data_IF_617937669780
#
_entry.id   IF_617937669780
#
_cell.length_a   1.000
_cell.length_b   1.000
_cell.length_c   1.000
_cell.angle_alpha   90.00
_cell.angle_beta   90.00
_cell.angle_gamma   90.00
#
_symmetry.space_group_name_H-M   'P 1'
#
loop_
_entity.id
_entity.type
_entity.pdbx_description
1 polymer ?
#
# COMPACT_ATOMS: atom_id res chain seq x y z
N UNK A 1 -28.61 -83.82 -63.94
CA UNK A 1 -27.10 -84.21 -63.19
C UNK A 1 -26.12 -83.21 -63.34
N UNK A 2 -26.01 -82.84 -62.04
CA UNK A 2 -24.90 -82.41 -61.70
C UNK A 2 -25.23 -80.38 -61.98
N UNK A 3 -24.86 -80.00 -61.09
CA UNK A 3 -24.18 -79.05 -59.99
C UNK A 3 -24.50 -78.81 -59.09
N UNK A 4 -24.36 -78.84 -57.61
CA UNK A 4 -24.58 -78.18 -56.60
C UNK A 4 -22.61 -78.11 -55.77
N UNK A 5 -22.43 -76.98 -56.44
CA UNK A 5 -20.88 -76.85 -56.31
C UNK A 5 -20.61 -76.28 -54.50
N UNK A 6 -20.24 -77.12 -53.37
CA UNK A 6 -19.82 -76.71 -52.41
C UNK A 6 -18.33 -76.45 -52.39
N UNK A 7 -17.66 -75.66 -51.58
CA UNK A 7 -16.46 -74.94 -51.55
C UNK A 7 -16.32 -74.21 -52.39
N UNK A 8 -16.08 -73.13 -51.59
CA UNK A 8 -14.92 -72.33 -52.05
C UNK A 8 -14.80 -71.59 -50.39
N UNK A 9 -13.72 -72.49 -50.15
CA UNK A 9 -13.56 -72.07 -48.16
C UNK A 9 -13.03 -70.84 -48.15
N UNK A 10 -12.31 -70.19 -49.11
CA UNK A 10 -11.44 -68.21 -49.36
C UNK A 10 -12.74 -67.48 -48.98
N UNK A 11 -14.07 -67.88 -49.57
CA UNK A 11 -14.98 -66.54 -49.37
C UNK A 11 -15.79 -66.72 -47.74
N UNK A 12 -15.68 -68.00 -47.25
CA UNK A 12 -16.39 -67.99 -45.77
C UNK A 12 -15.53 -67.32 -45.00
N UNK A 13 -14.36 -67.79 -45.25
CA UNK A 13 -12.92 -66.93 -44.61
C UNK A 13 -12.76 -65.55 -44.41
N UNK A 14 -13.06 -64.96 -45.45
CA UNK A 14 -12.67 -63.54 -45.88
C UNK A 14 -13.92 -63.02 -45.27
N UNK A 15 -15.64 -63.09 -45.72
CA UNK A 15 -16.73 -62.81 -45.05
C UNK A 15 -16.83 -63.29 -43.03
N UNK A 16 -15.87 -64.07 -42.56
CA UNK A 16 -15.52 -64.27 -41.17
C UNK A 16 -14.53 -62.71 -40.82
N UNK A 17 -13.98 -62.75 -41.60
CA UNK A 17 -12.55 -61.66 -40.98
C UNK A 17 -13.28 -60.80 -41.26
N UNK A 18 -14.08 -60.13 -42.51
CA UNK A 18 -14.68 -58.74 -42.54
C UNK A 18 -15.80 -58.49 -40.96
N UNK A 19 -16.46 -59.61 -40.72
CA UNK A 19 -17.29 -59.35 -39.45
C UNK A 19 -16.84 -59.33 -38.17
N UNK A 20 -15.71 -59.55 -38.08
CA UNK A 20 -14.43 -59.52 -36.85
C UNK A 20 -14.36 -58.60 -36.69
N UNK A 21 -13.23 -57.94 -37.71
CA UNK A 21 -12.51 -56.37 -38.21
C UNK A 21 -13.99 -55.63 -38.12
N UNK A 22 -15.23 -55.85 -38.69
CA UNK A 22 -15.99 -54.73 -38.31
C UNK A 22 -16.50 -54.74 -36.70
N UNK A 23 -16.83 -55.50 -35.85
CA UNK A 23 -16.87 -55.85 -34.53
C UNK A 23 -16.35 -55.06 -33.61
N UNK A 24 -14.41 -55.59 -33.98
CA UNK A 24 -13.86 -54.66 -33.34
C UNK A 24 -13.48 -53.54 -33.27
N UNK A 25 -13.80 -53.09 -34.96
CA UNK A 25 -13.97 -51.23 -34.98
C UNK A 25 -14.92 -50.85 -34.49
N UNK A 26 -16.27 -51.51 -34.01
CA UNK A 26 -17.32 -50.65 -33.75
C UNK A 26 -17.31 -50.55 -31.94
N UNK A 27 -16.24 -51.57 -31.43
CA UNK A 27 -16.05 -51.59 -29.87
C UNK A 27 -15.03 -50.77 -29.82
N UNK A 28 -13.95 -50.43 -30.71
CA UNK A 28 -12.44 -49.25 -30.11
C UNK A 28 -13.49 -47.85 -30.53
N UNK A 29 -14.08 -47.60 -31.62
CA UNK A 29 -15.25 -46.42 -31.65
C UNK A 29 -15.70 -45.94 -30.32
N UNK A 30 -16.68 -47.08 -29.67
CA UNK A 30 -17.34 -47.07 -28.50
C UNK A 30 -16.51 -46.53 -27.18
N UNK A 31 -15.44 -47.28 -27.20
CA UNK A 31 -14.29 -46.68 -26.18
C UNK A 31 -13.79 -45.48 -26.75
N UNK A 32 -13.34 -45.54 -27.57
CA UNK A 32 -13.13 -43.81 -27.85
C UNK A 32 -14.28 -42.76 -27.59
N UNK A 33 -15.43 -43.05 -27.68
CA UNK A 33 -16.31 -42.22 -27.57
C UNK A 33 -16.44 -41.81 -26.49
N UNK A 34 -16.94 -43.14 -25.93
CA UNK A 34 -16.79 -42.97 -23.85
C UNK A 34 -15.64 -42.11 -23.34
N UNK A 35 -15.18 -43.14 -23.79
CA UNK A 35 -13.19 -41.71 -23.04
C UNK A 35 -13.41 -40.22 -23.56
N UNK A 36 -13.66 -39.93 -24.92
CA UNK A 36 -13.83 -38.60 -25.22
C UNK A 36 -14.73 -37.64 -24.60
N UNK A 37 -15.91 -38.16 -24.63
CA UNK A 37 -17.44 -37.87 -23.78
C UNK A 37 -17.43 -37.90 -22.49
N UNK A 38 -16.57 -38.55 -21.94
CA UNK A 38 -16.34 -38.34 -20.41
C UNK A 38 -15.35 -37.43 -19.86
N UNK A 39 -14.00 -37.64 -21.12
CA UNK A 39 -13.21 -35.97 -20.56
C UNK A 39 -13.82 -34.68 -20.52
N UNK A 40 -14.76 -34.36 -21.62
CA UNK A 40 -15.41 -33.47 -21.55
C UNK A 40 -16.39 -33.12 -21.05
N UNK A 41 -17.31 -33.85 -20.14
CA UNK A 41 -18.64 -33.93 -19.09
C UNK A 41 -17.59 -33.34 -17.95
N UNK A 42 -16.33 -33.89 -17.70
CA UNK A 42 -15.69 -33.77 -16.39
C UNK A 42 -14.95 -32.41 -16.26
N UNK A 43 -14.28 -32.22 -17.72
CA UNK A 43 -13.91 -30.53 -18.06
C UNK A 43 -14.59 -29.62 -17.59
N UNK A 44 -16.16 -29.83 -17.92
CA UNK A 44 -17.11 -28.59 -17.79
C UNK A 44 -17.90 -28.61 -16.73
N UNK A 45 -17.91 -29.75 -15.86
CA UNK A 45 -18.21 -29.32 -14.41
C UNK A 45 -16.89 -29.23 -13.70
N UNK A 46 -15.80 -28.41 -13.94
CA UNK A 46 -14.29 -28.52 -13.67
C UNK A 46 -14.30 -27.11 -14.00
N UNK A 47 -15.05 -26.61 -15.02
CA UNK A 47 -15.10 -25.10 -15.54
C UNK A 47 -16.59 -24.41 -14.81
N UNK A 48 -17.70 -25.36 -14.90
CA UNK A 48 -18.92 -24.65 -13.99
C UNK A 48 -18.59 -24.42 -12.21
N UNK A 49 -17.60 -24.95 -11.86
CA UNK A 49 -17.37 -25.25 -10.57
C UNK A 49 -16.23 -24.04 -10.30
N UNK A 50 -15.27 -24.07 -11.27
CA UNK A 50 -14.23 -22.60 -11.16
C UNK A 50 -15.27 -21.43 -10.98
N UNK A 51 -16.04 -21.32 -12.22
CA UNK A 51 -16.82 -20.23 -12.53
C UNK A 51 -17.52 -19.53 -11.51
N UNK A 52 -18.32 -20.79 -10.41
CA UNK A 52 -19.05 -20.56 -9.66
C UNK A 52 -18.58 -20.14 -8.21
N UNK A 53 -17.49 -20.83 -8.46
CA UNK A 53 -16.17 -19.69 -6.87
C UNK A 53 -15.36 -19.23 -7.04
N UNK A 54 -15.11 -18.15 -8.32
CA UNK A 54 -15.00 -17.52 -8.76
C UNK A 54 -15.98 -16.19 -8.41
N UNK A 55 -17.22 -16.54 -8.93
CA UNK A 55 -17.95 -15.29 -8.65
C UNK A 55 -18.32 -15.08 -7.21
N UNK A 56 -18.22 -16.60 -6.29
CA UNK A 56 -18.38 -16.39 -4.81
C UNK A 56 -17.48 -15.83 -4.15
N UNK A 57 -16.02 -15.54 -4.79
CA UNK A 57 -14.94 -15.32 -4.28
C UNK A 57 -15.06 -13.66 -4.65
N UNK A 58 -15.50 -13.66 -5.64
CA UNK A 58 -15.58 -12.06 -6.51
C UNK A 58 -16.49 -11.10 -5.31
N UNK A 59 -17.71 -11.92 -5.25
CA UNK A 59 -19.03 -11.65 -4.20
C UNK A 59 -18.41 -10.59 -3.01
N UNK A 60 -17.74 -12.08 -2.23
CA UNK A 60 -17.13 -12.23 -0.47
C UNK A 60 -16.33 -10.49 -0.89
N UNK A 61 -15.06 -10.77 -1.81
CA UNK A 61 -14.21 -9.77 -2.40
C UNK A 61 -15.05 -8.39 -2.47
N UNK A 62 -15.67 -7.81 -2.80
CA UNK A 62 -16.56 -6.68 -2.89
C UNK A 62 -17.12 -6.40 -1.82
N UNK A 63 -18.10 -7.39 -0.97
CA UNK A 63 -18.36 -7.02 -0.04
C UNK A 63 -17.67 -6.23 1.64
N UNK A 64 -16.16 -7.57 1.51
CA UNK A 64 -15.48 -6.96 2.23
C UNK A 64 -14.67 -5.65 2.04
N UNK A 65 -14.90 -5.45 0.77
CA UNK A 65 -14.06 -4.31 0.41
C UNK A 65 -15.11 -3.13 0.63
N UNK A 66 -16.50 -3.04 0.97
CA UNK A 66 -17.36 -2.46 0.98
C UNK A 66 -17.64 -1.74 2.58
N UNK A 67 -17.37 -3.00 3.27
CA UNK A 67 -17.17 -2.95 4.82
C UNK A 67 -16.32 -2.22 5.25
N UNK A 68 -15.28 -2.61 4.44
CA UNK A 68 -13.61 -1.60 5.23
C UNK A 68 -13.83 -0.07 4.75
N UNK A 69 -14.41 0.23 3.85
CA UNK A 69 -14.56 1.33 3.06
C UNK A 69 -15.34 2.28 4.32
N UNK A 70 -16.54 1.36 4.69
CA UNK A 70 -17.58 2.19 5.65
C UNK A 70 -16.73 2.28 7.06
N UNK A 71 -15.96 1.37 7.61
CA UNK A 71 -15.23 1.32 8.39
C UNK A 71 -14.69 2.42 8.57
N UNK A 72 -13.29 2.58 7.32
CA UNK A 72 -12.68 3.77 7.25
C UNK A 72 -13.16 5.04 7.22
N UNK A 73 -14.68 5.11 6.71
CA UNK A 73 -14.99 6.37 6.67
C UNK A 73 -15.88 7.11 7.81
N UNK A 74 -16.20 6.07 8.85
CA UNK A 74 -17.03 6.51 10.13
C UNK A 74 -15.86 6.50 10.81
N UNK A 75 -14.58 6.67 11.11
CA UNK A 75 -13.69 6.53 11.81
C UNK A 75 -12.74 8.00 11.76
N UNK A 76 -13.11 8.53 9.88
CA UNK A 76 -12.70 9.82 9.57
C UNK A 76 -13.33 10.77 10.06
N UNK A 77 -14.82 10.34 10.05
CA UNK A 77 -15.93 11.32 10.34
C UNK A 77 -15.84 11.57 12.05
N UNK A 78 -16.07 10.44 13.17
CA UNK A 78 -15.31 10.53 14.19
C UNK A 78 -14.31 11.48 14.59
N UNK A 79 -12.77 11.09 14.16
CA UNK A 79 -11.81 12.16 13.99
C UNK A 79 -12.29 13.37 13.87
N UNK A 80 -12.60 13.85 12.86
CA UNK A 80 -13.45 15.52 12.40
C UNK A 80 -13.81 15.93 13.49
N UNK A 81 -14.83 14.85 14.07
CA UNK A 81 -15.73 15.77 14.96
C UNK A 81 -14.91 16.00 16.64
N UNK A 82 -13.78 15.11 16.75
CA UNK A 82 -13.62 14.99 18.10
C UNK A 82 -11.83 16.05 17.63
N UNK A 83 -11.78 16.63 17.27
CA UNK A 83 -10.81 17.54 16.76
C UNK A 83 -11.60 19.09 17.07
N UNK A 84 -12.26 19.40 16.95
CA UNK A 84 -13.00 20.58 17.03
C UNK A 84 -13.24 20.68 18.97
N UNK A 85 -13.50 20.50 19.72
CA UNK A 85 -13.43 20.56 21.21
C UNK A 85 -11.78 20.01 21.86
N UNK A 86 -11.28 19.13 20.70
CA UNK A 86 -9.92 19.19 21.16
C UNK A 86 -9.05 20.58 20.94
N UNK A 87 -9.17 20.88 19.37
CA UNK A 87 -8.81 22.45 19.68
C UNK A 87 -8.96 23.38 20.17
N UNK A 88 -10.54 23.62 20.76
CA UNK A 88 -10.97 24.49 21.38
C UNK A 88 -10.06 24.53 23.13
N UNK A 89 -10.18 22.81 23.67
CA UNK A 89 -9.37 22.77 24.94
C UNK A 89 -8.04 23.01 24.93
N UNK A 90 -7.53 22.90 23.46
CA UNK A 90 -6.01 23.15 23.48
C UNK A 90 -6.24 24.74 23.64
N UNK A 91 -6.37 25.68 23.04
CA UNK A 91 -6.96 27.12 22.64
C UNK A 91 -7.19 27.51 24.30
N UNK A 92 -7.65 26.97 25.18
CA UNK A 92 -8.07 27.60 26.53
C UNK A 92 -7.15 27.46 27.21
N UNK A 93 -6.57 25.75 27.18
CA UNK A 93 -5.27 25.73 28.14
C UNK A 93 -4.43 26.74 27.80
N UNK A 94 -4.13 26.42 26.59
CA UNK A 94 -3.13 27.71 26.29
C UNK A 94 -3.04 29.20 26.76
N UNK A 95 -4.30 29.58 26.79
CA UNK A 95 -4.68 30.98 27.50
C UNK A 95 -4.77 30.92 29.10
N UNK A 96 -4.74 29.89 29.48
CA UNK A 96 -4.54 29.81 30.75
C UNK A 96 -3.36 29.57 31.47
N UNK A 97 -2.39 28.92 30.85
CA UNK A 97 -1.13 28.60 30.77
C UNK A 97 -0.37 30.13 30.17
N UNK A 98 -0.71 31.21 29.90
CA UNK A 98 -0.19 32.11 29.27
C UNK A 98 -0.84 33.56 30.32
N UNK A 99 -1.79 33.28 30.66
CA UNK A 99 -2.23 34.19 31.76
C UNK A 99 -1.45 33.95 33.38
N UNK A 100 -0.43 32.96 33.66
CA UNK A 100 -0.28 32.50 34.60
C UNK A 100 -0.89 32.51 35.51
N UNK A 101 -0.22 32.06 36.86
CA UNK A 101 -1.02 31.79 38.24
C UNK A 101 -0.98 30.28 38.42
N UNK A 102 -1.52 30.54 40.06
CA UNK A 102 -1.48 28.66 40.47
C UNK A 102 -2.10 27.61 39.73
N UNK A 103 -2.67 28.05 38.65
CA UNK A 103 -3.61 26.70 37.81
C UNK A 103 -2.41 26.47 36.71
N UNK A 104 -1.25 27.64 36.41
CA UNK A 104 -0.95 27.61 35.08
C UNK A 104 0.01 26.09 35.12
N UNK A 105 0.23 25.24 36.15
CA UNK A 105 0.85 24.01 35.65
C UNK A 105 0.18 23.25 35.46
N UNK A 106 -1.14 23.00 35.77
CA UNK A 106 -2.64 22.02 35.68
C UNK A 106 -2.93 22.56 34.26
N UNK A 107 -3.00 23.98 33.70
CA UNK A 107 -3.44 24.13 31.95
C UNK A 107 -2.14 23.67 31.69
N UNK A 108 -1.18 23.43 31.42
CA UNK A 108 0.05 23.24 30.52
C UNK A 108 -0.21 21.44 30.69
N UNK A 109 -0.39 20.39 31.49
CA UNK A 109 -0.50 19.37 31.77
C UNK A 109 -1.75 19.07 31.05
N UNK A 110 -2.91 20.02 30.88
CA UNK A 110 -4.17 19.45 30.26
C UNK A 110 -3.95 19.92 28.66
N UNK A 111 -3.34 20.88 28.27
CA UNK A 111 -2.77 21.02 26.45
C UNK A 111 -1.55 20.12 26.39
N UNK A 112 -1.16 19.50 27.08
CA UNK A 112 0.17 17.77 26.88
C UNK A 112 -0.85 17.03 26.36
N UNK A 113 -1.93 16.97 27.56
CA UNK A 113 -2.54 15.66 27.01
C UNK A 113 -3.92 15.58 26.05
N UNK A 114 -4.25 16.96 25.36
CA UNK A 114 -4.75 17.37 24.42
C UNK A 114 -4.41 17.60 23.39
N UNK A 115 -2.98 17.72 22.98
CA UNK A 115 -2.42 17.26 22.24
C UNK A 115 -1.85 16.24 21.71
N UNK A 116 -1.62 15.16 22.72
CA UNK A 116 -1.21 13.73 22.69
C UNK A 116 -2.49 12.84 22.29
N UNK A 117 -3.82 13.36 22.71
CA UNK A 117 -5.28 12.43 22.04
C UNK A 117 -5.38 12.91 20.65
N UNK A 118 -4.96 13.96 20.23
CA UNK A 118 -5.02 14.45 19.00
C UNK A 118 -4.11 14.18 17.92
N UNK A 119 -2.74 13.79 18.77
CA UNK A 119 -1.88 12.34 17.77
C UNK A 119 -2.58 11.51 17.74
N UNK A 120 -2.87 10.80 18.90
CA UNK A 120 -3.26 9.10 18.90
C UNK A 120 -5.06 9.44 17.75
N UNK A 121 -5.58 10.27 17.51
CA UNK A 121 -6.77 10.37 16.81
C UNK A 121 -6.32 10.34 15.40
N UNK A 122 -5.24 11.33 14.69
CA UNK A 122 -4.62 11.26 13.93
C UNK A 122 -4.25 9.70 13.26
N UNK A 123 -3.46 9.33 14.34
CA UNK A 123 -2.52 7.97 14.24
C UNK A 123 -4.13 6.75 13.68
N UNK A 124 -4.93 6.82 14.36
CA UNK A 124 -6.11 5.80 14.28
C UNK A 124 -6.58 6.28 12.60
N UNK A 125 -7.06 7.07 12.66
CA UNK A 125 -7.50 7.82 11.15
C UNK A 125 -6.04 7.23 9.87
N UNK A 126 -5.08 7.45 10.17
CA UNK A 126 -3.96 6.85 9.15
C UNK A 126 -4.21 5.73 9.34
N UNK A 127 -4.13 5.07 10.29
CA UNK A 127 -4.24 3.03 10.42
C UNK A 127 -5.48 3.17 9.66
N UNK A 128 -6.33 3.42 9.95
CA UNK A 128 -7.92 2.55 9.01
C UNK A 128 -7.96 3.35 7.75
N UNK A 129 -7.22 4.15 7.05
CA UNK A 129 -6.84 4.48 5.82
C UNK A 129 -5.95 3.27 5.08
N UNK A 130 -5.68 2.45 6.02
CA UNK A 130 -4.64 1.06 5.48
C UNK A 130 -3.45 1.75 3.96
N UNK A 131 -3.09 2.91 4.53
CA UNK A 131 -2.18 3.07 3.78
C UNK A 131 -2.66 3.83 2.07
N UNK A 132 -3.91 3.44 2.07
CA UNK A 132 -4.59 2.79 0.83
C UNK A 132 -5.52 4.14 0.09
N UNK A 133 -5.27 5.11 0.96
CA UNK A 133 -6.16 6.45 0.47
C UNK A 133 -4.98 6.59 -1.04
N UNK A 134 -6.13 7.13 -1.87
CA UNK A 134 -5.50 7.47 -3.22
C UNK A 134 -4.22 8.93 -2.72
N UNK A 135 -3.35 8.56 -3.17
CA UNK A 135 -2.34 9.53 -2.81
C UNK A 135 -2.33 10.86 -3.67
N UNK A 136 -2.72 12.00 -2.99
CA UNK A 136 -2.72 12.98 -3.80
C UNK A 136 -1.65 13.71 -4.46
N UNK A 137 -1.30 12.98 -6.00
CA UNK A 137 -0.39 13.11 -6.74
C UNK A 137 -0.41 14.67 -7.07
N UNK A 138 0.37 15.67 -6.68
CA UNK A 138 0.68 16.84 -7.76
C UNK A 138 1.52 17.44 -7.78
N UNK A 139 2.09 18.33 -8.94
CA UNK A 139 2.78 18.58 -8.69
C UNK A 139 3.55 19.40 -8.07
N UNK A 140 4.58 19.36 -7.02
CA UNK A 140 5.66 19.69 -5.90
C UNK A 140 6.56 20.56 -6.23
N UNK A 141 7.11 21.77 -6.21
CA UNK A 141 8.20 22.70 -5.49
C UNK A 141 9.03 21.79 -4.52
N UNK A 142 9.71 20.88 -4.68
CA UNK A 142 10.39 19.94 -3.70
C UNK A 142 11.02 20.63 -2.33
N UNK A 143 11.75 21.18 -3.29
CA UNK A 143 13.12 22.72 -2.71
C UNK A 143 12.18 23.02 -1.47
N UNK A 144 11.10 24.02 -2.05
CA UNK A 144 10.05 24.86 -1.08
C UNK A 144 9.67 24.10 0.31
N UNK A 145 8.80 22.73 -0.29
CA UNK A 145 8.28 21.94 0.95
C UNK A 145 9.81 21.47 2.26
N UNK A 146 11.05 21.02 1.17
CA UNK A 146 12.09 20.65 2.60
C UNK A 146 12.48 21.73 3.03
N UNK A 147 12.66 22.79 2.17
CA UNK A 147 12.69 23.93 3.42
C UNK A 147 12.04 24.43 4.35
N UNK A 148 10.82 24.78 4.37
CA UNK A 148 10.00 24.29 5.20
C UNK A 148 9.66 23.55 6.12
N UNK A 149 10.61 22.17 5.81
CA UNK A 149 10.57 21.06 6.60
C UNK A 149 11.51 21.09 7.97
N UNK A 150 13.04 21.94 7.21
CA UNK A 150 14.22 22.35 7.48
C UNK A 150 14.01 22.96 8.79
N UNK A 151 12.98 24.48 8.25
CA UNK A 151 13.24 25.06 9.31
C UNK A 151 12.37 25.11 10.57
N UNK A 152 10.77 24.31 10.15
CA UNK A 152 10.19 23.37 11.52
C UNK A 152 11.32 22.55 12.14
N UNK A 153 11.97 21.47 11.52
CA UNK A 153 13.47 20.62 12.46
C UNK A 153 13.88 21.54 13.02
N UNK A 154 14.41 22.92 12.46
CA UNK A 154 15.48 23.43 13.42
C UNK A 154 14.86 24.16 14.66
N UNK A 155 13.56 24.66 14.56
CA UNK A 155 13.11 25.30 15.93
C UNK A 155 12.20 23.74 16.43
N UNK A 156 12.19 22.38 16.16
CA UNK A 156 12.10 21.74 17.33
C UNK A 156 13.05 21.13 17.85
N UNK A 157 14.01 21.15 17.37
CA UNK A 157 15.48 20.26 17.71
C UNK A 157 16.14 21.35 18.89
N UNK A 158 15.66 23.32 18.90
CA UNK A 158 16.35 23.63 19.68
C UNK A 158 15.32 23.80 21.25
N UNK A 159 14.25 23.28 21.16
CA UNK A 159 13.61 23.17 22.27
C UNK A 159 14.41 21.58 23.36
N UNK A 160 15.10 21.63 22.86
CA UNK A 160 16.13 20.10 23.80
C UNK A 160 17.39 20.20 23.54
N UNK A 161 17.81 21.67 23.32
CA UNK A 161 18.91 21.72 22.83
C UNK A 161 20.13 21.01 22.03
N UNK A 162 19.49 20.60 20.87
CA UNK A 162 19.95 19.64 19.98
C UNK A 162 20.10 20.48 19.10
N UNK A 163 21.81 19.85 18.42
CA UNK A 163 22.26 20.60 16.77
C UNK A 163 21.63 19.85 15.95
N UNK A 164 20.85 20.31 14.92
CA UNK A 164 19.94 20.19 13.31
C UNK A 164 21.12 20.40 12.40
N UNK A 165 20.88 19.64 11.29
CA UNK A 165 21.60 19.16 9.94
C UNK A 165 21.17 18.64 9.15
N UNK A 166 21.35 19.42 8.01
CA UNK A 166 20.43 18.50 6.82
C UNK A 166 21.30 18.83 5.52
N UNK A 167 21.27 17.66 4.59
CA UNK A 167 21.84 17.79 3.74
C UNK A 167 20.91 16.98 2.74
N UNK A 168 20.45 18.12 1.50
CA UNK A 168 19.87 17.85 0.37
C UNK A 168 20.33 18.03 -0.62
N UNK A 169 20.47 16.41 -1.67
CA UNK A 169 20.95 16.22 -2.72
C UNK A 169 20.87 17.36 -3.99
N UNK A 170 22.13 17.91 -4.62
CA UNK A 170 21.27 19.03 -5.48
C UNK A 170 21.22 18.16 -7.00
N UNK A 171 20.87 17.00 -7.27
CA UNK A 171 20.17 16.46 -8.63
C UNK A 171 18.71 16.45 -8.13
N UNK A 172 17.98 16.99 -6.89
CA UNK A 172 16.86 16.79 -6.75
C UNK A 172 16.24 17.60 -8.17
N UNK A 173 15.16 17.41 -8.68
CA UNK A 173 14.36 18.26 -9.89
C UNK A 173 13.51 18.83 -8.83
N UNK A 174 13.67 20.36 -10.21
CA UNK A 174 12.84 21.29 -9.28
C UNK A 174 11.35 21.36 -9.16
N UNK A 175 10.71 20.13 -9.63
CA UNK A 175 9.41 19.53 -9.29
C UNK A 175 9.17 18.01 -9.25
N UNK A 176 8.53 17.91 -8.51
CA UNK A 176 7.92 16.03 -8.56
C UNK A 176 6.44 16.05 -8.34
N UNK A 177 5.87 14.88 -8.75
CA UNK A 177 4.55 14.36 -8.61
C UNK A 177 4.30 13.45 -7.76
N UNK A 178 4.16 14.24 -6.60
CA UNK A 178 4.04 13.88 -5.09
C UNK A 178 2.66 14.15 -4.10
N UNK A 179 2.24 13.40 -3.32
CA UNK A 179 1.42 13.87 -2.06
C UNK A 179 2.12 14.73 -0.84
N UNK A 180 2.12 16.13 -1.62
CA UNK A 180 3.18 16.87 -0.84
C UNK A 180 2.84 17.19 0.72
N UNK A 181 1.35 16.89 1.18
CA UNK A 181 0.93 17.10 2.35
C UNK A 181 1.23 15.86 3.74
N UNK A 182 0.77 15.02 2.87
CA UNK A 182 0.96 13.05 3.37
C UNK A 182 2.74 13.15 3.27
N UNK A 183 3.63 14.03 2.35
CA UNK A 183 5.54 13.89 3.06
C UNK A 183 5.71 14.52 3.99
N UNK A 184 5.27 15.76 3.94
CA UNK A 184 5.29 16.56 5.05
C UNK A 184 5.28 15.79 6.07
N UNK A 185 3.78 15.87 6.64
CA UNK A 185 3.42 15.06 7.72
C UNK A 185 4.21 13.84 8.35
N UNK A 186 4.25 12.94 7.56
CA UNK A 186 5.58 12.42 7.46
C UNK A 186 6.95 12.33 8.47
N UNK A 187 7.66 13.44 7.20
CA UNK A 187 9.00 13.74 7.85
C UNK A 187 8.67 15.08 9.09
N UNK A 188 7.69 15.70 9.41
CA UNK A 188 7.46 16.32 10.79
C UNK A 188 7.43 15.64 11.45
N UNK A 189 6.24 14.36 11.83
CA UNK A 189 6.41 13.08 12.43
C UNK A 189 7.52 12.75 13.16
N UNK A 190 8.72 12.36 12.23
CA UNK A 190 9.86 11.56 12.51
C UNK A 190 10.95 12.46 13.25
N UNK A 191 10.99 14.01 12.24
CA UNK A 191 11.76 14.90 13.07
C UNK A 191 11.32 15.41 14.83
N UNK A 192 10.02 15.97 14.71
CA UNK A 192 9.76 15.51 16.20
C UNK A 192 9.78 14.62 17.08
N UNK A 193 9.65 13.34 16.74
CA UNK A 193 9.91 12.30 17.51
C UNK A 193 11.38 12.06 17.81
N UNK A 194 12.40 12.37 16.70
CA UNK A 194 14.13 12.53 16.89
C UNK A 194 14.11 13.88 17.65
N UNK A 195 13.66 15.13 17.73
CA UNK A 195 13.67 16.32 18.72
C UNK A 195 13.29 15.95 20.20
N UNK A 196 12.47 14.86 20.17
CA UNK A 196 11.89 14.67 21.56
C UNK A 196 12.41 13.74 22.69
N UNK A 197 13.51 12.55 21.54
CA UNK A 197 14.17 12.00 22.58
C UNK A 197 15.44 12.07 22.49
N UNK A 198 16.13 12.82 21.30
CA UNK A 198 17.08 13.81 21.45
C UNK A 198 17.46 14.48 22.36
N UNK A 199 18.63 14.87 23.48
CA UNK A 199 19.42 16.13 24.63
C UNK A 199 20.56 15.83 24.10
N UNK A 200 21.14 17.37 23.99
CA UNK A 200 22.25 17.91 24.06
C UNK A 200 22.80 17.52 22.41
N UNK A 201 21.74 16.71 21.64
CA UNK A 201 22.51 15.97 20.48
C UNK A 201 22.61 16.37 19.36
N UNK A 202 22.67 15.16 18.06
CA UNK A 202 22.39 16.00 16.62
C UNK A 202 21.06 14.91 16.03
N UNK A 203 20.68 15.73 15.31
CA UNK A 203 19.64 15.24 14.32
C UNK A 203 19.74 15.87 12.61
N UNK A 204 20.12 14.98 12.39
CA UNK A 204 20.50 14.82 10.98
C UNK A 204 19.24 14.35 9.36
N UNK A 205 19.44 15.36 8.63
CA UNK A 205 18.09 14.79 7.83
C UNK A 205 18.85 15.07 6.21
N UNK A 206 18.67 14.02 5.56
CA UNK A 206 18.76 13.71 4.44
C UNK A 206 18.29 12.88 3.16
N UNK A 207 18.06 14.05 2.25
CA UNK A 207 17.12 13.76 1.04
C UNK A 207 17.82 13.71 0.17
N UNK A 208 17.53 12.82 -1.14
CA UNK A 208 18.36 12.04 -2.17
C UNK A 208 16.77 11.98 -3.03
N UNK A 209 17.60 11.13 -4.22
CA UNK A 209 17.14 10.14 -5.45
C UNK A 209 18.03 9.60 -5.99
N UNK A 210 17.37 8.52 -6.35
CA UNK A 210 17.89 6.86 -7.12
C UNK A 210 16.85 6.58 -8.29
N UNK A 211 17.64 6.56 -9.23
CA UNK A 211 16.78 5.64 -10.36
C UNK A 211 16.05 4.31 -10.02
N UNK A 212 14.70 4.71 -10.62
CA UNK A 212 13.55 3.43 -10.52
C UNK A 212 13.92 2.55 -11.79
N UNK A 213 14.82 2.58 -12.67
CA UNK A 213 15.02 1.24 -13.73
C UNK A 213 13.77 1.85 -14.83
N UNK A 214 13.67 3.17 -15.15
CA UNK A 214 12.59 3.46 -16.01
C UNK A 214 13.21 5.09 -16.10
N UNK A 215 12.99 5.73 -17.33
CA UNK A 215 13.51 7.04 -17.49
C UNK A 215 12.80 7.99 -17.05
N UNK A 216 11.94 8.06 -16.99
CA UNK A 216 10.79 8.71 -16.14
C UNK A 216 10.22 8.14 -15.11
N UNK A 217 10.94 7.26 -14.16
CA UNK A 217 10.53 7.36 -12.77
C UNK A 217 11.72 7.49 -12.05
N UNK A 218 11.66 7.82 -10.57
CA UNK A 218 12.65 7.83 -9.91
C UNK A 218 12.38 7.48 -8.26
N UNK A 219 13.16 6.79 -7.32
CA UNK A 219 13.19 7.00 -5.63
C UNK A 219 13.60 7.88 -5.16
N UNK A 220 12.72 8.60 -4.61
CA UNK A 220 12.97 9.66 -3.52
C UNK A 220 12.82 9.14 -2.28
N UNK A 221 14.07 9.24 -1.67
CA UNK A 221 14.40 8.73 -0.25
C UNK A 221 14.94 10.13 1.02
N UNK A 222 14.69 9.56 1.93
CA UNK A 222 14.84 10.04 3.28
C UNK A 222 15.65 9.61 4.04
N UNK A 223 16.41 9.94 5.08
CA UNK A 223 17.10 9.71 5.85
C UNK A 223 16.83 10.43 7.21
N UNK A 224 16.27 10.15 8.56
CA UNK A 224 16.70 10.52 9.25
C UNK A 224 16.99 9.92 10.11
N UNK A 225 18.28 10.88 11.09
CA UNK A 225 19.18 10.26 12.03
C UNK A 225 19.72 10.97 13.53
N UNK A 226 19.39 10.51 14.66
CA UNK A 226 19.23 11.12 15.49
C UNK A 226 20.55 10.66 16.88
N UNK A 227 21.31 11.00 17.51
CA UNK A 227 22.02 10.83 18.90
C UNK A 227 21.02 10.59 20.06
N UNK A 228 19.55 10.30 20.36
CA UNK A 228 18.76 10.04 21.38
C UNK A 228 19.29 8.78 21.79
N UNK A 229 18.21 7.97 22.59
CA UNK A 229 18.47 7.04 23.59
C UNK A 229 17.58 5.38 22.51
N UNK A 230 17.64 5.55 21.09
CA UNK A 230 17.48 4.57 20.74
C UNK A 230 16.07 4.26 20.93
N UNK A 231 15.59 3.04 20.05
CA UNK A 231 15.08 1.85 21.00
C UNK A 231 15.19 0.98 21.28
N UNK A 232 14.39 -0.52 22.27
CA UNK A 232 15.66 -1.22 22.76
C UNK A 232 14.76 -1.92 21.52
N UNK A 233 16.30 -3.29 21.25
CA UNK A 233 15.77 -4.20 20.24
C UNK A 233 14.48 -4.85 20.23
N UNK A 234 13.59 -5.05 21.36
CA UNK A 234 12.41 -6.17 21.52
C UNK A 234 11.44 -4.80 21.00
N UNK A 235 11.26 -3.49 20.99
CA UNK A 235 10.23 -2.75 20.43
C UNK A 235 10.47 -2.12 19.26
N UNK A 236 11.48 -2.59 18.29
CA UNK A 236 12.05 -2.13 17.60
C UNK A 236 11.13 -2.77 16.26
N UNK A 237 10.51 -4.27 16.39
CA UNK A 237 9.45 -5.30 15.83
C UNK A 237 8.15 -4.21 15.60
N UNK A 238 8.05 -4.01 17.01
CA UNK A 238 6.65 -3.27 16.59
C UNK A 238 6.74 -1.74 16.44
N UNK A 239 7.66 -0.77 16.88
CA UNK A 239 7.35 0.59 16.59
C UNK A 239 8.66 0.92 15.49
N UNK A 240 9.07 0.24 14.43
CA UNK A 240 9.75 0.91 13.42
C UNK A 240 11.29 0.41 13.13
N UNK A 241 11.75 -0.15 12.33
CA UNK A 241 13.11 -0.38 11.94
C UNK A 241 14.11 0.78 11.82
N UNK A 242 15.46 0.94 12.69
CA UNK A 242 15.95 2.02 12.94
C UNK A 242 16.65 2.23 11.51
N UNK A 243 17.00 3.58 11.08
CA UNK A 243 16.88 3.87 9.89
C UNK A 243 15.86 4.11 8.69
N UNK A 244 14.55 5.00 8.79
CA UNK A 244 13.91 5.04 7.70
C UNK A 244 14.09 5.53 6.62
N UNK A 245 14.27 4.59 5.62
CA UNK A 245 14.49 5.11 4.33
C UNK A 245 12.97 4.74 3.56
N UNK A 246 12.28 6.09 3.59
CA UNK A 246 11.03 6.31 2.57
C UNK A 246 11.45 5.82 1.45
N UNK A 247 10.92 5.25 0.54
CA UNK A 247 11.35 5.27 -0.65
C UNK A 247 9.83 5.43 -1.76
N UNK A 248 9.58 6.78 -1.83
CA UNK A 248 8.07 6.91 -2.88
C UNK A 248 8.53 6.86 -4.02
N UNK A 249 8.17 5.95 -4.95
CA UNK A 249 8.02 6.16 -6.71
C UNK A 249 7.46 7.52 -6.52
N UNK A 250 7.96 8.49 -7.76
CA UNK A 250 8.01 9.87 -8.25
C UNK A 250 7.85 9.69 -9.80
N UNK A 251 7.01 10.41 -10.05
CA UNK A 251 7.28 10.86 -11.90
C UNK A 251 7.91 12.09 -11.96
N UNK A 252 8.94 12.28 -12.59
CA UNK A 252 9.60 13.51 -13.09
C UNK A 252 8.30 14.45 -13.51
N UNK A 253 7.93 15.56 -13.69
CA UNK A 253 7.21 16.48 -13.81
C UNK A 253 8.03 16.91 -15.56
N UNK A 254 6.83 16.43 -16.42
CA UNK A 254 7.44 17.08 -17.95
C UNK A 254 6.55 18.41 -18.75
N UNK A 255 7.19 19.49 -18.45
CA UNK A 255 6.35 20.34 -19.05
C UNK A 255 5.97 20.09 -20.27
N UNK A 256 4.78 20.31 -20.74
CA UNK A 256 4.50 19.71 -22.04
C UNK A 256 5.03 21.03 -22.89
N UNK A 257 5.59 20.57 -23.92
CA UNK A 257 5.86 21.40 -24.95
C UNK A 257 4.83 22.19 -25.66
N UNK A 258 4.84 23.55 -24.84
CA UNK A 258 4.07 24.61 -25.86
C UNK A 258 4.78 24.90 -26.77
N UNK A 259 3.29 24.23 -28.50
CA UNK A 259 4.38 24.11 -29.17
C UNK A 259 4.41 25.97 -29.28
N UNK A 260 5.22 26.68 -30.30
CA UNK A 260 4.69 27.62 -31.23
C UNK A 260 3.82 27.73 -31.93
N UNK A 261 3.10 28.45 -31.41
CA UNK A 261 2.20 29.47 -32.71
C UNK A 261 2.00 31.03 -31.74
#
# INVERSE_FOLDING_TARGET
MRWFDWAAPERTFTMCAAVLGSGVMLAIVGILTAHLTGGRRQRLRLEEEVTQRTEELRQALLSADEASRAKTDFIARIGHDLRSPLTSIIGYSQLLSDAGGPQARQARTIRRSARHMLNLINDLIEYTHGGGDKLNEVPVRIHILLETIVEEAWILARKNTNQFMSSIQSNLPSMLVVDGTRLRQILTNLLDNAAKFTHNGVIELVAGMEPAGRVDQAWLWFSIRDTGCGIEPDDQAKNFRAVLSIRWPVRRYRAGSANRC
#
